data_IF_936260010283
#
_entry.id   IF_936260010283
#
_cell.length_a   1.000
_cell.length_b   1.000
_cell.length_c   1.000
_cell.angle_alpha   90.00
_cell.angle_beta   90.00
_cell.angle_gamma   90.00
#
_symmetry.space_group_name_H-M   'P 1'
#
loop_
_entity.id
_entity.type
_entity.pdbx_description
1 polymer ?
#
# COMPACT_ATOMS: atom_id res chain seq x y z
N UNK A 1 -23.44 -8.38 -15.15
CA UNK A 1 -22.56 -7.09 -14.42
C UNK A 1 -23.51 -7.04 -12.57
N UNK A 2 -23.13 -7.32 -11.36
CA UNK A 2 -23.92 -7.48 -10.31
C UNK A 2 -24.09 -5.94 -10.20
N UNK A 3 -25.17 -5.41 -9.58
CA UNK A 3 -25.32 -3.91 -8.98
C UNK A 3 -24.53 -3.48 -8.18
N UNK A 4 -23.39 -2.14 -8.62
CA UNK A 4 -22.80 -1.47 -7.93
C UNK A 4 -23.20 -1.39 -6.41
N UNK A 5 -23.66 -1.08 -5.89
CA UNK A 5 -24.73 -1.49 -4.41
C UNK A 5 -25.36 -1.92 -4.13
N UNK A 6 -25.57 -2.68 -3.28
CA UNK A 6 -26.39 -3.54 -2.40
C UNK A 6 -26.94 -2.31 -1.16
N UNK A 7 -28.22 -2.60 -0.74
CA UNK A 7 -28.98 -1.55 0.06
C UNK A 7 -30.42 -2.52 1.10
N UNK A 8 -30.15 -2.69 2.18
CA UNK A 8 -30.61 -3.31 3.12
C UNK A 8 -31.10 -2.32 4.57
N UNK A 9 -32.15 -2.48 4.53
CA UNK A 9 -32.83 -1.80 6.47
C UNK A 9 -33.01 -2.55 6.94
N UNK A 10 -32.37 -2.40 8.19
CA UNK A 10 -32.63 -3.41 9.45
C UNK A 10 -33.32 -2.14 11.07
N UNK A 11 -34.25 -2.57 11.72
CA UNK A 11 -34.28 -1.72 12.82
C UNK A 11 -34.04 -0.37 12.45
N UNK A 12 -34.40 0.52 11.19
CA UNK A 12 -34.68 2.24 10.93
C UNK A 12 -33.04 1.87 11.04
N UNK A 13 -31.50 1.35 10.58
CA UNK A 13 -30.76 1.53 10.22
C UNK A 13 -30.53 1.14 8.55
N UNK A 14 -29.78 1.89 7.79
CA UNK A 14 -29.58 1.53 6.72
C UNK A 14 -28.32 0.95 6.34
N UNK A 15 -28.48 -0.17 5.76
CA UNK A 15 -26.49 -0.70 5.38
C UNK A 15 -26.83 -0.55 3.66
N UNK A 16 -25.26 0.03 3.54
CA UNK A 16 -24.84 0.38 1.92
C UNK A 16 -24.03 -0.46 2.18
N UNK A 17 -23.88 -1.56 0.88
CA UNK A 17 -22.78 -2.73 0.50
C UNK A 17 -22.04 -2.32 -0.55
N UNK A 18 -21.19 -1.09 -1.05
CA UNK A 18 -20.63 -1.10 -2.48
C UNK A 18 -19.83 -2.52 -2.74
N UNK A 19 -19.80 -2.87 -3.98
CA UNK A 19 -18.72 -3.02 -4.70
C UNK A 19 -18.13 -2.54 -5.80
N UNK A 20 -16.28 -3.03 -5.99
CA UNK A 20 -15.55 -3.03 -6.51
C UNK A 20 -14.76 -1.57 -6.36
N UNK A 21 -13.79 -1.02 -6.80
CA UNK A 21 -13.12 0.16 -6.68
C UNK A 21 -13.80 1.53 -6.51
N UNK A 22 -13.60 2.12 -5.38
CA UNK A 22 -14.33 3.16 -5.40
C UNK A 22 -13.65 4.61 -5.82
N UNK A 23 -12.52 4.19 -6.76
CA UNK A 23 -12.11 4.99 -7.34
C UNK A 23 -12.55 5.05 -8.94
N UNK A 24 -13.67 4.56 -9.32
CA UNK A 24 -14.35 4.83 -10.47
C UNK A 24 -15.60 5.31 -10.14
N UNK A 25 -15.53 6.49 -11.41
CA UNK A 25 -16.51 7.09 -11.76
C UNK A 25 -17.94 6.73 -10.89
N UNK A 26 -18.45 5.28 -11.90
CA UNK A 26 -19.46 5.01 -11.47
C UNK A 26 -19.81 4.39 -10.35
N UNK A 27 -19.25 3.98 -10.08
CA UNK A 27 -18.87 3.28 -8.50
C UNK A 27 -19.40 4.62 -7.33
N UNK A 28 -18.39 5.52 -7.56
CA UNK A 28 -18.58 6.80 -6.61
C UNK A 28 -20.01 7.48 -6.70
N UNK A 29 -20.73 7.64 -7.82
CA UNK A 29 -21.75 8.03 -8.34
C UNK A 29 -23.13 7.15 -7.45
N UNK A 30 -23.05 6.07 -7.38
CA UNK A 30 -24.15 5.26 -6.66
C UNK A 30 -23.70 5.08 -5.75
N UNK A 31 -22.81 4.88 -5.09
CA UNK A 31 -22.37 5.53 -3.39
C UNK A 31 -23.01 6.56 -3.08
N UNK A 32 -23.08 7.65 -3.55
CA UNK A 32 -23.00 9.24 -3.47
C UNK A 32 -24.77 8.92 -3.41
N UNK A 33 -25.29 8.71 -4.70
CA UNK A 33 -27.20 8.48 -4.55
C UNK A 33 -28.02 7.80 -3.62
N UNK A 34 -26.82 6.88 -3.57
CA UNK A 34 -27.50 5.63 -2.47
C UNK A 34 -27.48 6.44 -0.99
N UNK A 35 -26.30 7.64 -0.40
CA UNK A 35 -26.32 7.69 0.58
C UNK A 35 -27.39 9.20 0.79
N UNK A 36 -27.20 10.02 -0.51
CA UNK A 36 -28.25 11.24 -0.85
C UNK A 36 -29.71 10.40 -0.82
N UNK A 37 -29.86 9.63 -0.85
CA UNK A 37 -31.48 8.75 -0.79
C UNK A 37 -31.87 8.59 0.57
N UNK A 38 -30.37 7.99 1.23
CA UNK A 38 -30.52 7.57 2.79
C UNK A 38 -30.96 8.61 3.23
N UNK A 39 -30.58 10.07 3.45
CA UNK A 39 -30.67 11.44 3.89
C UNK A 39 -31.92 11.45 3.84
N UNK A 40 -32.40 12.04 2.50
CA UNK A 40 -33.76 11.94 2.27
C UNK A 40 -35.16 11.28 2.85
N UNK A 41 -34.96 10.05 3.03
CA UNK A 41 -36.12 9.22 3.27
C UNK A 41 -36.00 9.40 4.69
N UNK A 42 -35.06 9.49 5.89
CA UNK A 42 -35.31 9.92 7.23
C UNK A 42 -34.40 8.59 7.42
N UNK A 43 -33.82 7.61 6.61
CA UNK A 43 -32.80 6.84 7.36
C UNK A 43 -31.28 7.63 7.91
N UNK A 44 -31.62 8.38 8.76
CA UNK A 44 -30.30 9.08 9.19
C UNK A 44 -29.08 8.29 9.89
N UNK A 45 -29.18 7.05 9.92
CA UNK A 45 -28.31 6.01 10.99
C UNK A 45 -27.52 4.99 8.99
N UNK A 46 -26.23 5.02 9.00
CA UNK A 46 -26.27 4.23 7.97
C UNK A 46 -24.69 3.47 7.89
N UNK A 47 -25.06 2.83 7.35
CA UNK A 47 -23.67 1.66 7.91
C UNK A 47 -23.16 1.30 6.37
N UNK A 48 -21.91 1.67 5.91
CA UNK A 48 -20.74 1.40 5.14
C UNK A 48 -20.48 -0.25 5.25
N UNK A 49 -20.72 -1.34 4.61
CA UNK A 49 -20.13 -2.39 4.60
C UNK A 49 -18.83 -2.40 3.46
N UNK A 50 -17.56 -2.18 3.81
CA UNK A 50 -16.91 -2.04 2.96
C UNK A 50 -16.28 -3.24 2.40
N UNK A 51 -16.56 -4.78 2.56
CA UNK A 51 -15.60 -5.97 2.78
C UNK A 51 -15.62 -6.30 0.96
N UNK A 52 -16.14 -5.74 0.38
CA UNK A 52 -16.10 -5.99 -0.94
C UNK A 52 -15.33 -4.36 -2.03
N UNK A 53 -15.07 -3.48 -0.97
CA UNK A 53 -14.05 -2.16 -1.54
C UNK A 53 -13.09 -2.63 -1.10
N UNK A 54 -12.01 -2.59 -2.15
CA UNK A 54 -10.69 -2.80 -2.18
C UNK A 54 -9.85 -1.78 -1.97
N UNK A 55 -10.55 -0.37 -2.60
CA UNK A 55 -9.82 0.69 -2.69
C UNK A 55 -10.79 1.91 -2.70
N UNK A 56 -10.13 2.82 -2.35
CA UNK A 56 -10.82 4.39 -2.25
C UNK A 56 -10.09 5.62 -2.46
N UNK A 57 -10.40 6.41 -3.53
CA UNK A 57 -9.56 7.46 -3.34
C UNK A 57 -10.00 8.97 -2.91
N UNK A 58 -9.74 9.89 -3.29
CA UNK A 58 -9.87 11.34 -2.53
C UNK A 58 -11.19 11.46 -2.67
N UNK A 59 -11.75 11.21 -3.57
CA UNK A 59 -13.47 11.69 -4.30
C UNK A 59 -14.53 10.58 -3.35
N UNK A 60 -14.07 9.54 -3.31
CA UNK A 60 -14.84 8.47 -2.42
C UNK A 60 -14.86 9.11 -0.97
N UNK A 61 -13.89 9.33 -0.19
CA UNK A 61 -13.33 10.25 0.73
C UNK A 61 -14.33 11.75 1.04
N UNK A 62 -14.28 12.39 -0.21
CA UNK A 62 -15.25 13.79 0.20
C UNK A 62 -16.67 12.94 0.23
N UNK A 63 -17.36 12.04 -0.97
CA UNK A 63 -18.46 11.70 -0.50
C UNK A 63 -18.97 11.02 0.30
N UNK A 64 -18.06 10.70 1.08
CA UNK A 64 -18.48 9.94 2.96
C UNK A 64 -18.41 10.86 3.69
N UNK A 65 -17.85 11.77 3.88
CA UNK A 65 -17.57 13.26 4.51
C UNK A 65 -18.38 13.77 4.92
N UNK A 66 -18.78 14.33 3.12
CA UNK A 66 -20.11 15.21 2.77
C UNK A 66 -21.28 14.22 3.45
N UNK A 67 -21.30 12.90 3.17
CA UNK A 67 -22.77 12.81 3.72
C UNK A 67 -22.46 12.12 5.12
N UNK A 68 -21.39 12.29 5.95
CA UNK A 68 -21.31 12.05 7.64
C UNK A 68 -21.52 13.27 7.88
N UNK A 69 -21.30 14.37 7.25
CA UNK A 69 -21.95 15.95 7.99
C UNK A 69 -23.20 16.36 7.94
N UNK A 70 -24.00 15.53 6.57
CA UNK A 70 -24.98 15.84 6.18
C UNK A 70 -26.43 15.06 7.09
N UNK A 71 -25.59 13.64 7.54
CA UNK A 71 -26.71 12.78 8.16
C UNK A 71 -26.30 13.71 9.80
N UNK A 72 -25.26 13.74 10.29
CA UNK A 72 -24.89 14.36 11.10
C UNK A 72 -25.95 15.61 11.61
N UNK A 73 -26.20 16.33 11.13
CA UNK A 73 -27.03 17.46 10.84
C UNK A 73 -28.00 17.37 11.23
N UNK A 74 -29.10 15.89 10.34
CA UNK A 74 -30.06 15.39 10.86
C UNK A 74 -30.65 14.63 12.35
N UNK A 75 -29.42 14.99 12.63
CA UNK A 75 -29.47 13.71 14.18
C UNK A 75 -29.07 12.19 14.14
N UNK A 76 -28.49 12.14 12.98
CA UNK A 76 -27.66 10.53 12.34
C UNK A 76 -26.09 10.30 12.15
N UNK A 77 -26.19 8.86 12.02
CA UNK A 77 -24.74 8.70 11.89
C UNK A 77 -24.25 8.13 11.03
N UNK A 78 -23.20 8.53 10.33
CA UNK A 78 -22.49 7.29 9.21
C UNK A 78 -21.27 6.43 9.95
N UNK A 79 -21.59 5.48 9.42
CA UNK A 79 -20.54 4.07 10.14
C UNK A 79 -19.98 3.56 9.14
N UNK A 80 -18.96 2.71 9.60
CA UNK A 80 -18.42 1.62 8.39
C UNK A 80 -17.99 0.34 9.11
N UNK A 81 -17.93 -1.02 8.29
CA UNK A 81 -17.79 -2.23 9.11
C UNK A 81 -17.13 -2.94 7.73
N UNK A 82 -16.36 -4.48 7.97
CA UNK A 82 -15.78 -4.67 7.49
C UNK A 82 -14.54 -4.14 6.46
N UNK A 83 -14.07 -3.15 6.72
CA UNK A 83 -12.94 -2.78 5.66
C UNK A 83 -11.90 -3.48 5.34
N UNK A 84 -11.34 -3.52 4.38
CA UNK A 84 -9.78 -3.76 4.00
C UNK A 84 -8.73 -3.00 5.32
N UNK A 85 -7.48 -4.27 5.20
CA UNK A 85 -6.26 -3.39 6.02
C UNK A 85 -5.97 -1.90 5.00
N UNK A 86 -5.54 -2.50 4.14
CA UNK A 86 -5.54 -1.07 3.01
C UNK A 86 -6.24 0.32 3.41
N UNK A 87 -7.71 0.02 3.31
CA UNK A 87 -9.25 1.00 3.98
C UNK A 87 -9.06 1.30 4.71
N UNK A 88 -8.77 0.91 5.85
CA UNK A 88 -8.83 1.23 7.30
C UNK A 88 -7.27 2.37 7.18
N UNK A 89 -5.96 1.62 6.48
CA UNK A 89 -4.81 3.08 6.77
C UNK A 89 -5.07 4.23 5.94
N UNK A 90 -6.12 3.98 4.52
CA UNK A 90 -6.81 5.17 4.13
C UNK A 90 -7.83 6.06 5.07
N UNK A 91 -8.33 5.64 5.54
CA UNK A 91 -9.65 6.13 6.10
C UNK A 91 -9.22 7.08 7.40
N UNK A 92 -7.72 5.79 7.80
CA UNK A 92 -6.99 6.98 9.19
C UNK A 92 -6.27 7.99 9.05
N UNK A 93 -5.27 7.51 7.74
CA UNK A 93 -4.64 8.82 7.02
C UNK A 93 -5.32 10.39 6.79
N UNK A 94 -6.47 9.82 6.44
CA UNK A 94 -7.14 11.17 5.98
C UNK A 94 -8.20 11.40 7.52
N UNK A 95 -7.92 10.96 8.50
CA UNK A 95 -8.75 11.11 9.70
C UNK A 95 -10.35 11.08 9.30
N UNK A 96 -11.12 10.41 8.85
CA UNK A 96 -12.22 9.67 8.15
C UNK A 96 -12.73 8.89 9.56
N UNK A 97 -11.27 8.01 10.28
CA UNK A 97 -11.41 7.23 11.07
C UNK A 97 -10.50 7.31 11.67
N UNK A 98 -10.61 7.02 12.92
CA UNK A 98 -9.82 7.29 14.22
C UNK A 98 -9.41 5.86 15.18
N UNK A 99 -8.01 6.09 15.98
CA UNK A 99 -7.70 4.20 16.25
C UNK A 99 -6.21 3.78 15.54
N UNK A 100 -5.67 3.13 16.23
CA UNK A 100 -4.64 2.13 15.72
C UNK A 100 -5.39 1.11 14.96
N UNK A 101 -4.67 1.75 13.24
CA UNK A 101 -5.13 0.63 12.72
C UNK A 101 -4.83 -0.75 12.36
N UNK A 102 -3.97 -1.04 13.44
CA UNK A 102 -3.23 -2.52 13.30
C UNK A 102 -4.18 -3.02 14.78
N UNK A 103 -4.51 -2.72 15.52
CA UNK A 103 -5.00 -3.33 16.39
C UNK A 103 -6.74 -2.86 17.04
N UNK A 104 -6.89 -1.40 16.49
CA UNK A 104 -8.50 -1.03 16.93
C UNK A 104 -9.75 -1.60 15.59
N UNK A 105 -9.49 -2.22 14.64
CA UNK A 105 -10.16 -2.19 13.47
C UNK A 105 -10.20 -4.18 13.35
N UNK A 106 -11.59 -4.16 13.52
CA UNK A 106 -11.88 -5.79 13.07
C UNK A 106 -12.91 -6.29 12.33
N UNK A 107 -13.34 -7.55 12.08
CA UNK A 107 -14.24 -7.76 11.28
C UNK A 107 -15.45 -7.82 12.03
N UNK A 108 -16.82 -7.16 11.50
CA UNK A 108 -18.28 -6.76 12.31
C UNK A 108 -18.06 -5.46 13.25
N UNK A 109 -16.74 -4.86 13.62
CA UNK A 109 -16.42 -4.03 14.54
C UNK A 109 -17.12 -2.49 13.05
N UNK A 110 -18.10 -1.59 13.91
CA UNK A 110 -18.58 -0.58 13.43
C UNK A 110 -17.55 0.76 14.15
N UNK A 111 -17.19 1.91 13.27
CA UNK A 111 -16.44 2.80 13.27
C UNK A 111 -17.15 4.17 12.50
N UNK A 112 -17.26 4.72 13.44
CA UNK A 112 -17.95 6.08 12.77
C UNK A 112 -17.23 7.06 12.27
N UNK A 113 -17.58 7.11 10.81
CA UNK A 113 -16.69 8.34 10.47
C UNK A 113 -16.79 9.79 10.90
N UNK A 114 -15.38 10.85 11.07
CA UNK A 114 -15.51 11.81 11.63
C UNK A 114 -15.41 12.17 12.92
N UNK A 115 -15.35 11.01 13.69
CA UNK A 115 -15.27 11.35 14.94
C UNK A 115 -13.70 11.74 15.73
N UNK A 116 -14.03 13.11 16.17
CA UNK A 116 -12.81 14.21 16.53
C UNK A 116 -11.92 13.15 17.38
N UNK A 117 -10.46 13.26 17.23
CA UNK A 117 -9.62 12.77 18.13
C UNK A 117 -9.56 13.61 19.31
N UNK A 118 -9.63 12.99 20.23
CA UNK A 118 -9.34 13.94 21.93
C UNK A 118 -8.31 14.24 21.59
N UNK A 119 -7.43 15.60 21.93
CA UNK A 119 -6.29 16.60 21.63
C UNK A 119 -5.12 15.39 22.57
N UNK A 120 -3.98 15.32 22.28
CA UNK A 120 -3.63 13.98 23.81
C UNK A 120 -3.15 15.43 24.89
N UNK A 121 -3.13 15.13 25.87
CA UNK A 121 -2.73 15.85 27.31
C UNK A 121 -0.93 15.93 26.82
N UNK A 122 -0.53 17.26 26.84
CA UNK A 122 0.97 17.26 26.73
C UNK A 122 1.61 16.56 27.81
N UNK A 123 2.54 15.61 27.17
CA UNK A 123 3.07 14.58 27.98
C UNK A 123 4.77 14.33 26.70
N UNK A 124 5.63 13.86 27.26
CA UNK A 124 6.75 14.09 26.95
C UNK A 124 6.68 12.78 26.68
N UNK A 125 7.70 12.49 25.78
CA UNK A 125 7.72 10.85 25.19
C UNK A 125 8.19 10.20 25.48
N UNK A 126 9.01 10.28 26.74
CA UNK A 126 9.52 8.72 27.34
C UNK A 126 7.85 8.72 28.50
N UNK A 127 7.48 8.90 29.22
CA UNK A 127 6.70 8.65 29.82
C UNK A 127 5.54 8.09 29.14
N UNK A 128 5.34 8.46 27.52
CA UNK A 128 4.61 7.49 26.67
C UNK A 128 4.96 6.02 26.12
N UNK A 129 6.42 6.19 26.35
CA UNK A 129 6.86 5.03 26.01
C UNK A 129 7.04 4.17 27.07
N UNK A 130 7.29 4.27 29.01
CA UNK A 130 7.34 3.31 29.87
C UNK A 130 5.69 3.13 30.24
N UNK A 131 4.69 4.11 29.56
CA UNK A 131 3.03 3.62 29.79
C UNK A 131 2.99 2.63 28.78
N UNK A 132 3.19 2.74 27.35
CA UNK A 132 3.02 2.02 26.78
C UNK A 132 3.58 0.38 26.97
N UNK A 133 4.95 0.12 28.05
CA UNK A 133 6.00 -0.62 28.30
C UNK A 133 6.30 -1.15 27.09
N UNK A 134 7.01 0.08 26.31
CA UNK A 134 8.21 0.06 24.98
C UNK A 134 9.66 -0.09 26.13
N UNK A 135 9.74 0.90 26.66
CA UNK A 135 11.28 0.56 27.87
C UNK A 135 10.72 0.63 28.93
N UNK A 136 11.85 0.89 29.48
CA UNK A 136 12.11 0.78 31.35
C UNK A 136 12.42 1.72 31.96
N UNK A 137 11.94 1.87 33.04
CA UNK A 137 12.53 3.43 33.42
C UNK A 137 14.34 2.85 33.43
N UNK A 138 14.93 2.64 34.18
CA UNK A 138 16.93 2.31 34.17
C UNK A 138 17.29 2.80 32.15
N UNK A 139 15.91 1.71 31.15
CA UNK A 139 16.99 2.58 29.88
C UNK A 139 16.16 3.80 29.47
N UNK A 140 15.29 4.69 29.71
CA UNK A 140 15.05 5.71 29.65
C UNK A 140 15.78 6.49 30.33
N UNK A 141 16.20 6.76 31.80
CA UNK A 141 17.26 7.18 32.47
C UNK A 141 18.53 7.31 31.75
N UNK A 142 19.14 6.20 31.25
CA UNK A 142 20.51 6.05 30.81
C UNK A 142 20.27 6.24 28.76
N UNK A 143 18.77 6.52 28.39
CA UNK A 143 18.62 7.36 27.27
C UNK A 143 18.29 8.78 26.99
N UNK A 144 18.48 9.23 28.57
CA UNK A 144 18.11 10.98 28.46
C UNK A 144 19.63 11.28 29.23
N UNK A 145 20.58 10.16 30.06
CA UNK A 145 21.71 10.75 29.80
C UNK A 145 22.46 10.74 28.57
N UNK A 146 22.32 10.03 27.69
CA UNK A 146 23.14 10.45 26.68
C UNK A 146 22.48 10.90 25.34
N UNK A 147 20.92 11.99 25.82
CA UNK A 147 20.58 12.94 24.75
C UNK A 147 21.20 14.31 25.99
N UNK A 148 21.97 14.36 27.15
CA UNK A 148 22.46 15.38 27.49
C UNK A 148 23.69 15.47 26.93
N UNK A 149 24.63 14.53 26.61
CA UNK A 149 25.47 14.46 26.11
C UNK A 149 25.96 14.48 24.41
N UNK A 150 25.20 13.53 23.59
CA UNK A 150 25.00 13.83 22.20
C UNK A 150 24.01 15.04 21.79
N UNK A 151 23.43 15.54 22.57
CA UNK A 151 22.50 16.69 21.94
C UNK A 151 21.66 16.22 20.30
N UNK A 152 21.14 14.44 20.51
CA UNK A 152 20.07 13.90 19.53
C UNK A 152 19.21 13.76 20.31
N UNK A 153 18.29 13.51 19.40
CA UNK A 153 16.22 13.19 20.14
C UNK A 153 16.09 11.89 20.72
N UNK A 154 16.05 11.83 21.76
CA UNK A 154 15.15 10.76 22.53
C UNK A 154 15.22 9.68 22.15
N UNK A 155 14.30 9.44 20.60
CA UNK A 155 13.75 8.52 20.23
C UNK A 155 14.65 8.02 19.15
N UNK A 156 15.44 8.61 18.48
CA UNK A 156 16.96 8.29 17.85
C UNK A 156 17.59 7.56 18.75
N UNK A 157 18.22 8.15 19.68
CA UNK A 157 18.79 7.42 20.63
C UNK A 157 18.49 5.98 20.83
N UNK A 158 16.91 5.63 21.01
CA UNK A 158 16.83 5.05 21.41
C UNK A 158 16.43 3.47 20.39
N UNK A 159 16.21 4.28 19.41
CA UNK A 159 16.25 3.45 17.74
C UNK A 159 17.67 2.96 17.49
N UNK A 160 19.06 3.82 17.71
CA UNK A 160 20.47 3.04 17.78
C UNK A 160 20.70 2.66 18.66
N UNK A 161 20.27 2.67 19.97
CA UNK A 161 20.24 1.46 21.08
C UNK A 161 19.36 0.10 20.57
N UNK A 162 18.77 -0.10 19.60
CA UNK A 162 17.65 -1.22 19.50
C UNK A 162 16.99 -1.33 20.64
N UNK A 163 16.66 -0.20 21.20
CA UNK A 163 15.48 -0.39 22.99
C UNK A 163 14.46 0.12 22.51
N UNK A 164 14.39 0.15 21.08
CA UNK A 164 12.67 0.81 20.71
C UNK A 164 12.87 0.49 19.03
N UNK A 165 11.50 0.17 18.45
CA UNK A 165 11.48 -0.30 17.18
C UNK A 165 10.75 1.11 16.11
N UNK A 166 11.00 1.56 15.02
CA UNK A 166 10.01 2.36 14.46
C UNK A 166 9.19 2.42 14.03
N UNK A 167 8.32 1.89 14.57
CA UNK A 167 6.80 1.47 14.61
C UNK A 167 6.42 1.72 15.97
N UNK A 168 7.45 1.79 16.87
CA UNK A 168 6.41 2.09 18.12
C UNK A 168 7.02 2.83 18.53
N UNK A 169 8.32 4.08 18.03
CA UNK A 169 8.53 5.62 17.71
C UNK A 169 7.56 5.87 17.13
N UNK A 170 6.51 5.39 16.30
CA UNK A 170 5.79 6.64 15.46
C UNK A 170 4.39 6.47 16.41
N UNK A 171 4.14 5.18 17.09
CA UNK A 171 2.87 4.93 17.75
C UNK A 171 2.49 5.73 18.76
N UNK A 172 4.04 5.79 19.67
CA UNK A 172 4.01 6.88 20.79
C UNK A 172 4.53 8.15 20.47
N UNK A 173 4.49 9.12 18.91
CA UNK A 173 4.58 9.90 18.73
C UNK A 173 3.35 10.24 18.52
N UNK A 174 2.46 9.41 18.07
CA UNK A 174 1.24 9.32 17.48
C UNK A 174 0.49 10.10 18.24
N UNK A 175 0.31 9.15 19.54
CA UNK A 175 0.07 9.53 21.18
C UNK A 175 -0.07 10.68 21.18
N UNK A 176 1.66 11.17 21.47
CA UNK A 176 2.01 12.88 22.19
C UNK A 176 1.55 13.69 21.24
N UNK A 177 1.47 13.48 19.66
CA UNK A 177 1.07 14.87 18.91
C UNK A 177 -0.37 14.60 18.44
N UNK A 178 -1.30 13.61 18.47
CA UNK A 178 -2.66 13.50 18.24
C UNK A 178 -2.32 13.16 16.81
N UNK A 179 -1.23 13.27 15.87
CA UNK A 179 -1.37 12.74 14.28
C UNK A 179 -1.28 11.68 13.97
N UNK A 180 -2.06 10.54 13.26
CA UNK A 180 -2.30 9.50 13.31
C UNK A 180 -0.81 9.24 12.41
N UNK A 181 -0.80 7.51 12.55
CA UNK A 181 0.47 6.93 11.52
C UNK A 181 -0.02 6.10 11.63
N UNK A 182 0.37 5.35 9.98
CA UNK A 182 0.44 4.46 8.71
C UNK A 182 1.51 3.59 8.28
N UNK A 183 0.78 2.57 7.89
CA UNK A 183 2.00 1.89 6.86
C UNK A 183 1.70 2.02 6.12
N UNK A 184 2.73 2.77 4.89
CA UNK A 184 2.76 3.28 3.55
C UNK A 184 3.14 2.25 2.60
N UNK A 185 1.95 2.03 1.55
CA UNK A 185 1.81 0.95 0.91
C UNK A 185 1.20 1.66 -0.85
N UNK A 186 1.34 0.70 -1.75
CA UNK A 186 1.05 1.21 -3.42
C UNK A 186 -0.20 1.24 -2.74
N UNK A 187 -1.06 1.98 -3.75
CA UNK A 187 -2.58 2.61 -3.74
C UNK A 187 -2.65 3.48 -2.17
N UNK A 188 -2.24 3.76 -2.11
CA UNK A 188 -2.55 4.74 -0.87
C UNK A 188 -2.54 6.67 -0.84
N UNK A 189 -1.50 6.59 -2.61
CA UNK A 189 -1.39 7.92 -3.43
C UNK A 189 -1.90 7.98 -4.44
N UNK A 190 -2.69 9.38 -4.70
CA UNK A 190 -3.20 9.52 -6.18
C UNK A 190 -2.64 10.49 -7.12
N UNK A 191 -2.97 10.32 -8.27
CA UNK A 191 -2.34 10.95 -9.21
C UNK A 191 -2.41 13.12 -8.84
N UNK A 192 -3.65 12.96 -8.72
CA UNK A 192 -4.23 14.04 -8.34
C UNK A 192 -3.69 15.15 -7.00
N UNK A 193 -3.42 14.40 -5.71
CA UNK A 193 -2.43 14.97 -4.81
C UNK A 193 -0.88 14.91 -4.94
N UNK A 194 -0.63 13.59 -5.61
CA UNK A 194 0.99 14.29 -5.95
C UNK A 194 1.22 15.03 -6.77
N UNK A 195 0.51 15.54 -7.71
CA UNK A 195 0.52 16.61 -8.74
C UNK A 195 1.23 17.78 -8.08
N UNK A 196 0.55 17.89 -6.88
CA UNK A 196 0.78 19.16 -6.21
C UNK A 196 1.92 19.79 -5.37
N UNK A 197 2.79 18.73 -5.80
CA UNK A 197 4.19 18.74 -4.83
C UNK A 197 5.07 18.36 -6.15
N UNK A 198 6.06 19.03 -6.31
CA UNK A 198 6.74 18.40 -7.35
C UNK A 198 7.86 17.52 -7.41
N UNK A 199 8.82 16.00 -7.64
CA UNK A 199 8.91 15.47 -6.99
C UNK A 199 10.58 16.00 -6.41
N UNK A 200 11.08 16.71 -6.76
CA UNK A 200 11.94 17.40 -6.19
C UNK A 200 11.86 17.90 -4.94
N UNK A 201 10.59 18.57 -4.81
CA UNK A 201 10.29 19.51 -3.56
C UNK A 201 10.21 18.16 -2.52
N UNK A 202 8.90 16.88 -3.12
CA UNK A 202 8.70 15.99 -2.45
C UNK A 202 10.03 15.30 -1.61
N UNK A 203 11.04 15.06 -2.28
CA UNK A 203 11.99 14.27 -2.25
C UNK A 203 12.76 15.20 -1.05
N UNK A 204 13.21 16.66 -1.59
CA UNK A 204 14.13 17.18 -0.14
C UNK A 204 12.96 17.68 1.06
N UNK A 205 11.98 17.59 1.32
CA UNK A 205 10.97 17.30 2.35
C UNK A 205 10.67 16.50 3.19
N UNK A 206 11.52 15.40 2.10
CA UNK A 206 11.05 14.04 2.72
C UNK A 206 9.64 13.53 3.00
N UNK A 207 8.54 14.06 2.06
CA UNK A 207 7.43 13.99 2.47
C UNK A 207 6.76 13.34 1.20
N UNK A 208 5.42 12.63 1.21
CA UNK A 208 4.64 11.99 0.46
C UNK A 208 3.25 12.42 0.37
N UNK A 209 2.39 13.58 -0.75
CA UNK A 209 1.46 13.98 -0.65
C UNK A 209 0.06 12.52 -1.10
N UNK A 210 -0.85 12.51 -0.55
CA UNK A 210 -1.12 11.01 -0.44
C UNK A 210 -2.87 11.33 -1.12
N UNK A 211 -3.65 12.22 -0.56
CA UNK A 211 -5.18 12.68 -1.19
C UNK A 211 -5.44 13.92 -0.99
N UNK A 212 -6.47 14.20 -1.82
CA UNK A 212 -6.56 15.76 -1.92
C UNK A 212 -7.87 15.15 -1.42
N UNK A 213 -8.58 16.10 -0.61
CA UNK A 213 -10.37 15.85 0.31
C UNK A 213 -10.46 17.32 0.49
N UNK A 214 -11.45 17.93 -0.27
CA UNK A 214 -11.63 19.07 -0.93
C UNK A 214 -10.16 19.99 -0.73
N UNK A 215 -10.20 20.82 0.49
CA UNK A 215 -9.33 22.04 0.64
C UNK A 215 -8.13 21.37 1.03
N UNK A 216 -8.08 20.03 1.91
CA UNK A 216 -7.12 19.13 2.74
C UNK A 216 -6.29 18.53 1.95
N UNK A 217 -4.76 18.59 1.94
CA UNK A 217 -3.64 17.70 0.94
C UNK A 217 -3.45 16.73 2.68
N UNK A 218 -3.90 15.58 2.35
CA UNK A 218 -3.46 14.64 3.44
C UNK A 218 -1.96 14.30 3.04
N UNK A 219 -0.95 14.43 3.98
CA UNK A 219 0.27 14.09 3.54
C UNK A 219 1.21 13.46 4.18
N UNK A 220 1.78 12.71 3.88
CA UNK A 220 3.00 11.20 4.98
C UNK A 220 3.87 12.43 4.88
N UNK A 221 4.28 11.81 6.49
CA UNK A 221 5.53 12.65 6.90
C UNK A 221 6.24 11.88 8.09
N UNK A 222 7.85 12.13 8.37
CA UNK A 222 8.33 10.59 9.45
C UNK A 222 8.91 11.79 10.62
N UNK A 223 8.60 12.94 10.46
CA UNK A 223 8.40 13.87 11.79
C UNK A 223 7.55 14.77 11.88
N UNK A 224 6.99 14.46 13.48
CA UNK A 224 6.06 15.43 13.36
C UNK A 224 6.35 17.12 13.86
N UNK A 225 7.98 17.48 14.04
CA UNK A 225 8.31 18.35 14.58
C UNK A 225 9.08 19.22 13.02
N UNK A 226 8.66 18.64 12.34
CA UNK A 226 9.58 19.43 10.96
C UNK A 226 8.34 20.20 10.03
N UNK A 227 8.06 21.27 11.11
CA UNK A 227 7.20 22.29 10.92
C UNK A 227 7.31 23.18 9.74
N UNK A 228 8.75 23.69 9.37
CA UNK A 228 9.21 24.51 8.15
C UNK A 228 8.65 23.48 7.37
N UNK A 229 9.08 22.20 7.36
CA UNK A 229 8.40 21.18 5.67
C UNK A 229 7.42 21.57 5.78
N UNK A 230 6.48 21.48 6.67
CA UNK A 230 4.77 21.64 6.54
C UNK A 230 4.40 23.16 6.42
N UNK A 231 5.33 23.88 6.84
CA UNK A 231 4.57 25.51 6.80
C UNK A 231 4.79 26.06 5.15
N UNK A 232 6.46 25.30 4.33
CA UNK A 232 6.76 25.59 3.02
C UNK A 232 5.59 24.56 2.00
N UNK A 233 5.05 23.32 2.57
CA UNK A 233 4.01 22.73 1.79
C UNK A 233 2.94 23.46 1.56
N UNK A 234 2.17 23.82 2.81
CA UNK A 234 1.47 24.93 2.80
C UNK A 234 1.25 26.09 1.83
N UNK A 235 2.51 26.41 2.01
CA UNK A 235 2.62 27.77 1.12
C UNK A 235 2.65 27.38 -0.56
N UNK A 236 3.42 26.44 -1.14
CA UNK A 236 3.55 26.48 -2.20
C UNK A 236 2.20 25.41 -2.58
N UNK A 237 1.38 24.95 -1.86
CA UNK A 237 0.28 24.43 -2.21
C UNK A 237 -1.15 24.86 -2.32
N UNK A 238 -0.96 26.24 -1.66
CA UNK A 238 -2.20 26.79 -0.99
C UNK A 238 -3.46 25.89 -0.30
N UNK A 239 -3.07 24.81 0.59
CA UNK A 239 -4.02 24.05 0.93
C UNK A 239 -4.08 24.05 2.11
N UNK A 240 -4.65 23.26 3.42
CA UNK A 240 -4.37 22.56 4.68
C UNK A 240 -3.87 21.54 4.55
N UNK A 241 -3.10 21.39 5.45
CA UNK A 241 -2.59 19.79 5.76
C UNK A 241 -2.86 19.25 6.21
N UNK A 242 -3.46 17.81 6.49
CA UNK A 242 -3.44 16.68 6.76
C UNK A 242 -1.98 15.82 7.04
N UNK A 243 -1.47 16.25 8.07
CA UNK A 243 -0.55 15.58 8.37
C UNK A 243 -0.63 13.59 8.66
N UNK A 244 0.29 13.14 8.21
CA UNK A 244 -0.40 11.39 8.74
C UNK A 244 1.52 10.61 8.58
N UNK A 245 1.71 10.25 9.97
CA UNK A 245 3.34 9.58 10.34
C UNK A 245 3.13 8.45 9.70
N UNK A 246 4.25 8.29 8.65
CA UNK A 246 4.88 7.38 8.08
C UNK A 246 6.27 6.82 8.10
N UNK A 247 7.13 5.62 8.32
CA UNK A 247 8.56 5.16 8.32
C UNK A 247 9.14 6.03 7.07
N UNK A 248 10.28 6.58 7.59
CA UNK A 248 10.81 7.08 6.58
C UNK A 248 11.44 6.27 4.97
N UNK A 249 11.53 4.95 5.67
CA UNK A 249 12.04 4.25 4.29
C UNK A 249 10.03 3.96 3.15
N UNK A 250 9.51 3.86 4.00
CA UNK A 250 8.41 3.56 3.11
C UNK A 250 7.74 5.02 2.60
N UNK A 251 8.35 6.32 3.07
CA UNK A 251 8.06 7.28 2.32
C UNK A 251 8.76 7.63 1.00
N UNK A 252 10.02 6.87 0.96
CA UNK A 252 11.05 7.19 0.39
C UNK A 252 10.61 5.74 -0.72
N UNK A 253 10.47 4.69 -0.80
CA UNK A 253 9.77 3.80 -1.69
C UNK A 253 8.52 4.33 -2.37
N UNK A 254 7.73 4.65 -1.72
CA UNK A 254 6.38 5.04 -2.27
C UNK A 254 6.30 6.47 -2.78
N UNK A 255 7.04 7.83 -2.79
CA UNK A 255 7.90 8.24 -3.53
C UNK A 255 8.54 8.13 -4.88
N UNK A 256 9.27 6.81 -4.97
CA UNK A 256 9.82 6.39 -6.03
C UNK A 256 8.45 6.23 -7.02
N UNK A 257 7.44 5.42 -6.58
CA UNK A 257 6.39 4.59 -7.53
C UNK A 257 5.53 5.65 -7.83
N UNK A 258 5.57 7.00 -6.43
CA UNK A 258 4.65 8.29 -6.95
C UNK A 258 4.30 8.94 -8.05
N UNK A 259 6.25 9.12 -8.18
CA UNK A 259 6.79 10.28 -9.22
C UNK A 259 7.07 9.26 -10.24
N UNK A 260 7.37 8.34 -10.50
CA UNK A 260 7.91 7.53 -11.49
C UNK A 260 7.04 6.73 -12.07
N UNK A 261 5.33 7.20 -11.79
CA UNK A 261 4.49 6.50 -12.60
C UNK A 261 3.71 7.32 -13.95
N UNK A 262 4.73 8.46 -14.12
CA UNK A 262 3.94 9.44 -15.77
C UNK A 262 4.83 9.04 -16.49
N UNK A 263 6.17 8.28 -16.44
CA UNK A 263 6.50 7.99 -17.40
C UNK A 263 8.17 7.28 -16.54
N UNK A 264 8.21 6.26 -17.58
CA UNK A 264 9.85 6.17 -17.30
C UNK A 264 10.31 6.75 -17.76
N UNK A 265 11.63 7.61 -16.96
CA UNK A 265 11.97 8.86 -17.87
C UNK A 265 13.01 8.16 -18.44
N UNK A 266 12.71 8.67 -19.71
CA UNK A 266 14.00 7.99 -20.97
C UNK A 266 15.54 7.54 -20.41
N UNK A 267 15.94 8.82 -19.67
CA UNK A 267 17.21 8.88 -19.30
C UNK A 267 17.27 6.94 -18.07
N UNK A 268 16.30 7.14 -16.98
CA UNK A 268 16.37 5.93 -16.33
C UNK A 268 16.24 4.27 -16.89
N UNK A 269 15.78 4.25 -18.41
CA UNK A 269 15.42 3.55 -19.33
C UNK A 269 17.03 3.26 -19.47
N UNK A 270 17.85 4.18 -19.92
CA UNK A 270 19.42 4.22 -20.55
C UNK A 270 20.55 3.86 -19.30
N UNK A 271 20.04 3.97 -17.96
CA UNK A 271 20.76 4.34 -16.56
C UNK A 271 20.78 3.51 -15.22
N UNK A 272 19.81 2.42 -15.68
CA UNK A 272 19.61 1.95 -14.11
C UNK A 272 20.49 0.61 -13.86
N UNK A 273 21.44 0.77 -12.33
CA UNK A 273 22.47 -0.63 -12.70
C UNK A 273 21.42 -1.93 -12.86
N UNK A 274 22.57 -2.80 -13.12
CA UNK A 274 21.86 -4.04 -13.55
C UNK A 274 22.39 -4.73 -12.40
N UNK A 275 21.28 -5.00 -11.66
CA UNK A 275 22.05 -5.89 -10.64
C UNK A 275 20.87 -6.70 -10.31
N UNK A 276 20.63 -7.73 -11.89
CA UNK A 276 19.69 -8.44 -12.17
C UNK A 276 20.81 -9.93 -12.68
N UNK A 277 21.77 -11.08 -11.82
CA UNK A 277 21.96 -11.74 -12.60
C UNK A 277 20.95 -12.76 -13.09
N UNK A 278 21.26 -13.53 -13.87
CA UNK A 278 20.22 -14.10 -14.40
C UNK A 278 21.34 -15.34 -13.87
N UNK A 279 20.82 -16.53 -13.24
CA UNK A 279 21.80 -17.89 -13.18
C UNK A 279 21.23 -18.77 -14.28
N UNK A 280 22.57 -18.65 -14.91
CA UNK A 280 22.89 -19.74 -16.31
C UNK A 280 22.03 -21.48 -16.06
N UNK A 281 21.25 -21.48 -16.21
CA UNK A 281 21.28 -23.04 -17.05
C UNK A 281 21.50 -22.90 -18.19
N UNK A 282 22.78 -23.91 -18.37
CA UNK A 282 23.54 -23.85 -19.67
C UNK A 282 22.87 -23.97 -21.24
N UNK A 283 23.29 -23.44 -21.98
CA UNK A 283 23.17 -23.93 -23.12
C UNK A 283 21.44 -24.40 -23.74
N UNK A 284 21.51 -22.90 -24.89
CA UNK A 284 20.93 -23.52 -26.28
C UNK A 284 21.12 -22.13 -27.23
N UNK A 285 22.00 -22.31 -28.51
CA UNK A 285 22.39 -21.56 -29.45
C UNK A 285 20.83 -21.15 -30.28
N UNK A 286 20.16 -20.05 -30.00
CA UNK A 286 19.17 -19.62 -31.19
C UNK A 286 19.66 -18.17 -31.59
N UNK A 287 20.46 -18.10 -32.91
CA UNK A 287 20.93 -16.70 -33.48
C UNK A 287 19.60 -16.34 -34.29
N UNK A 288 19.21 -15.02 -34.38
CA UNK A 288 18.43 -14.33 -34.97
C UNK A 288 17.22 -13.58 -34.93
N UNK A 289 16.99 -13.43 -33.17
CA UNK A 289 15.73 -13.34 -32.45
C UNK A 289 17.01 -12.27 -31.68
N UNK A 290 17.80 -12.05 -31.37
CA UNK A 290 18.73 -11.55 -30.35
C UNK A 290 18.60 -9.95 -30.87
N UNK A 291 18.65 -9.63 -32.10
CA UNK A 291 18.91 -8.32 -32.76
C UNK A 291 17.66 -7.42 -32.37
N UNK A 292 16.40 -8.29 -32.37
CA UNK A 292 14.99 -7.36 -31.99
C UNK A 292 14.68 -7.09 -30.36
N UNK A 293 15.24 -8.18 -29.48
CA UNK A 293 15.70 -7.90 -28.43
C UNK A 293 16.49 -7.16 -27.42
N UNK A 294 17.59 -6.64 -29.00
CA UNK A 294 18.67 -5.81 -28.02
C UNK A 294 17.98 -4.19 -28.13
N UNK A 295 16.83 -3.83 -28.40
CA UNK A 295 16.42 -2.87 -27.38
C UNK A 295 16.52 -2.73 -26.19
N UNK A 296 17.49 -2.21 -25.43
CA UNK A 296 18.15 -1.67 -23.78
C UNK A 296 16.88 -1.85 -23.10
N UNK A 297 15.46 -0.77 -23.54
CA UNK A 297 14.57 -0.30 -22.81
C UNK A 297 13.91 -1.26 -22.12
N UNK A 298 12.99 -2.55 -23.15
CA UNK A 298 12.10 -3.50 -22.62
C UNK A 298 12.58 -4.70 -21.52
N UNK A 299 13.88 -4.84 -21.80
CA UNK A 299 15.11 -5.46 -20.97
C UNK A 299 15.05 -4.77 -19.22
N UNK A 300 15.73 -3.38 -19.60
CA UNK A 300 15.32 -2.31 -18.26
C UNK A 300 13.76 -2.46 -17.49
N UNK A 301 12.63 -2.44 -18.55
CA UNK A 301 11.27 -2.47 -17.87
C UNK A 301 11.24 -4.04 -17.54
N UNK A 302 11.03 -4.81 -17.48
CA UNK A 302 10.94 -5.77 -17.39
C UNK A 302 11.70 -6.51 -16.10
N UNK A 303 13.00 -6.01 -15.97
CA UNK A 303 13.91 -6.12 -14.55
C UNK A 303 13.76 -4.95 -13.72
N UNK A 304 13.05 -3.88 -14.08
CA UNK A 304 12.78 -3.15 -12.95
C UNK A 304 11.39 -3.39 -12.41
N UNK A 305 10.37 -4.49 -13.14
CA UNK A 305 9.29 -4.23 -12.88
C UNK A 305 9.14 -5.67 -11.75
N UNK A 306 10.50 -6.36 -12.22
CA UNK A 306 10.31 -7.73 -11.10
C UNK A 306 11.31 -7.51 -9.83
N UNK A 307 11.89 -6.15 -10.25
CA UNK A 307 12.95 -5.72 -9.11
C UNK A 307 11.82 -4.74 -7.63
N UNK A 308 11.06 -4.32 -8.57
CA UNK A 308 9.74 -3.49 -7.85
C UNK A 308 9.02 -4.08 -7.18
N UNK A 309 8.34 -5.53 -7.65
CA UNK A 309 7.33 -6.67 -7.33
C UNK A 309 8.19 -7.25 -6.02
N UNK A 310 9.74 -7.28 -6.15
CA UNK A 310 10.38 -8.10 -5.21
C UNK A 310 10.15 -7.01 -3.84
N UNK A 311 11.00 -5.91 -4.28
CA UNK A 311 10.90 -4.58 -2.90
C UNK A 311 9.32 -4.33 -2.65
N UNK A 312 8.70 -4.33 -3.04
CA UNK A 312 6.75 -4.55 -2.34
C UNK A 312 6.46 -5.24 -2.31
N UNK A 313 6.95 -6.23 -2.13
CA UNK A 313 6.41 -7.54 -1.40
C UNK A 313 5.29 -8.45 -2.35
N UNK A 314 5.48 -8.30 -3.23
CA UNK A 314 4.26 -8.77 -4.81
C UNK A 314 4.34 -10.45 -4.51
N UNK A 315 3.29 -10.86 -4.11
CA UNK A 315 3.11 -12.70 -4.40
C UNK A 315 2.86 -12.93 -5.91
N UNK A 316 2.14 -11.74 -6.73
CA UNK A 316 2.34 -12.32 -8.08
C UNK A 316 2.54 -11.13 -8.74
N UNK A 317 2.83 -11.31 -9.97
CA UNK A 317 2.94 -9.85 -10.90
C UNK A 317 2.19 -10.56 -12.01
N UNK A 318 0.87 -9.39 -12.48
CA UNK A 318 -0.03 -9.64 -13.67
C UNK A 318 0.19 -9.20 -14.56
N UNK A 319 0.04 -9.33 -16.22
CA UNK A 319 0.31 -8.44 -17.22
C UNK A 319 -0.57 -8.30 -18.17
N UNK A 320 -1.18 -7.66 -18.55
CA UNK A 320 -2.82 -8.23 -18.98
C UNK A 320 -2.75 -6.57 -20.47
N UNK A 321 -3.11 -7.48 -21.71
CA UNK A 321 -3.52 -6.61 -22.28
C UNK A 321 -5.19 -6.24 -22.41
N UNK A 322 -5.31 -4.83 -22.67
CA UNK A 322 -7.07 -4.31 -23.07
C UNK A 322 -6.55 -3.97 -24.50
N UNK A 323 -8.04 -3.99 -24.96
CA UNK A 323 -8.29 -3.01 -26.25
C UNK A 323 -7.31 -1.67 -26.21
N UNK A 324 -6.96 -0.96 -25.79
CA UNK A 324 -6.46 0.71 -25.52
C UNK A 324 -5.16 0.53 -24.84
N UNK A 325 -4.67 -0.26 -23.77
CA UNK A 325 -3.91 -0.50 -23.23
C UNK A 325 -3.43 -1.30 -22.28
N UNK A 326 -1.97 -1.57 -22.21
CA UNK A 326 -1.39 -2.68 -21.45
C UNK A 326 -1.41 -2.50 -19.78
N UNK A 327 -1.47 -3.15 -19.03
CA UNK A 327 -1.75 -2.94 -18.00
C UNK A 327 -1.00 -3.79 -16.85
N UNK A 328 0.18 -3.60 -16.01
CA UNK A 328 0.57 -4.71 -15.36
C UNK A 328 0.27 -4.14 -13.38
N UNK A 329 -0.07 -4.88 -13.44
CA UNK A 329 -0.75 -5.23 -11.99
C UNK A 329 0.14 -6.18 -10.88
N UNK A 330 0.59 -5.78 -9.49
CA UNK A 330 0.89 -6.66 -8.45
C UNK A 330 -0.12 -6.79 -7.54
N UNK A 331 -0.23 -8.00 -6.72
CA UNK A 331 -0.94 -8.66 -6.22
C UNK A 331 -0.25 -8.88 -4.54
N UNK A 332 -0.27 -7.62 -3.72
CA UNK A 332 0.63 -7.46 -2.74
C UNK A 332 -0.84 -7.83 -1.42
N UNK A 333 -0.42 -8.46 -0.58
CA UNK A 333 -1.14 -8.80 0.42
C UNK A 333 -2.83 -9.34 -0.08
N UNK A 334 -2.57 -9.99 -0.99
CA UNK A 334 -4.18 -9.99 -1.21
C UNK A 334 -5.13 -8.96 -2.56
N UNK A 335 -4.16 -7.98 -2.47
CA UNK A 335 -4.77 -7.05 -3.41
C UNK A 335 -4.27 -7.18 -4.56
N UNK A 336 -5.03 -6.42 -6.13
CA UNK A 336 -4.30 -6.20 -6.76
C UNK A 336 -4.15 -4.16 -7.23
N UNK A 337 -2.84 -4.39 -7.17
CA UNK A 337 -2.54 -2.85 -7.68
C UNK A 337 -2.01 -2.62 -8.92
N UNK A 338 -2.58 -1.88 -9.87
CA UNK A 338 -1.75 -1.25 -10.61
C UNK A 338 -0.69 -0.48 -10.60
N UNK A 339 0.38 -0.94 -11.29
CA UNK A 339 1.33 -0.37 -11.17
C UNK A 339 2.00 0.10 -12.34
N UNK A 340 2.16 0.09 -13.52
CA UNK A 340 2.17 0.42 -14.60
C UNK A 340 1.17 0.13 -15.48
N UNK A 341 1.28 1.41 -16.56
CA UNK A 341 0.57 1.17 -17.91
C UNK A 341 1.52 1.68 -18.80
N UNK A 342 0.91 1.15 -19.78
CA UNK A 342 2.23 0.76 -21.01
C UNK A 342 1.27 1.03 -22.22
N UNK A 343 1.70 1.70 -23.63
CA UNK A 343 0.54 1.28 -24.90
C UNK A 343 0.82 -0.03 -24.81
N UNK A 344 -0.46 0.01 -25.66
CA UNK A 344 -0.78 -2.01 -26.10
C UNK A 344 0.49 -2.52 -26.89
N UNK A 345 0.79 -1.53 -27.78
CA UNK A 345 1.80 -1.72 -28.44
C UNK A 345 3.27 -2.25 -27.87
N UNK A 346 3.77 -2.33 -26.49
CA UNK A 346 4.75 -2.69 -25.69
C UNK A 346 4.72 -4.09 -25.11
N UNK A 347 3.05 -4.53 -25.06
CA UNK A 347 2.69 -5.45 -24.38
C UNK A 347 3.62 -7.00 -24.77
N UNK A 348 3.43 -7.24 -25.86
CA UNK A 348 3.95 -8.12 -26.61
C UNK A 348 5.53 -8.16 -26.53
N UNK A 349 6.27 -7.21 -26.86
CA UNK A 349 7.67 -7.47 -26.40
C UNK A 349 7.94 -7.70 -25.08
N UNK A 350 7.29 -7.11 -23.75
CA UNK A 350 7.38 -7.72 -22.46
C UNK A 350 6.63 -9.38 -22.64
N UNK A 351 5.85 -9.40 -22.94
CA UNK A 351 5.66 -11.43 -22.51
C UNK A 351 6.68 -12.05 -23.18
N UNK A 352 6.70 -11.24 -24.24
CA UNK A 352 8.32 -12.10 -25.08
C UNK A 352 9.71 -12.08 -24.40
N UNK A 353 10.00 -11.01 -23.72
CA UNK A 353 11.28 -10.88 -22.69
C UNK A 353 11.42 -12.00 -21.42
N UNK A 354 9.92 -11.70 -21.10
CA UNK A 354 9.75 -12.86 -20.09
C UNK A 354 9.50 -14.44 -20.22
N UNK A 355 8.83 -14.96 -22.02
CA UNK A 355 9.08 -16.21 -22.39
C UNK A 355 10.75 -16.74 -22.31
N UNK A 356 11.46 -15.66 -23.07
CA UNK A 356 12.87 -15.64 -23.39
C UNK A 356 13.92 -16.25 -22.11
N UNK A 357 13.34 -15.56 -21.04
CA UNK A 357 13.53 -15.64 -19.52
C UNK A 357 13.62 -16.68 -18.54
N UNK A 358 12.28 -17.18 -19.45
CA UNK A 358 11.86 -18.48 -18.41
C UNK A 358 11.91 -20.00 -19.69
N UNK A 359 12.82 -19.73 -20.93
CA UNK A 359 13.34 -20.82 -21.71
C UNK A 359 11.68 -21.11 -22.48
N UNK A 360 11.09 -20.48 -23.05
CA UNK A 360 9.42 -20.78 -23.34
C UNK A 360 9.42 -20.40 -25.11
N UNK A 361 8.44 -20.89 -25.55
CA UNK A 361 8.48 -20.69 -27.20
C UNK A 361 7.58 -19.18 -27.23
N UNK A 362 8.90 -18.31 -27.99
CA UNK A 362 8.06 -17.00 -28.09
C UNK A 362 7.30 -16.99 -29.41
N UNK A 363 7.50 -18.01 -30.44
CA UNK A 363 6.47 -17.65 -31.28
C UNK A 363 4.89 -18.37 -31.17
N UNK A 364 4.73 -19.37 -30.09
CA UNK A 364 3.72 -19.98 -29.81
C UNK A 364 2.80 -19.26 -28.83
N UNK A 365 1.46 -18.70 -29.04
CA UNK A 365 0.93 -17.30 -28.34
C UNK A 365 -0.64 -17.82 -28.66
N UNK A 366 -0.59 -18.91 -28.93
CA UNK A 366 -2.46 -19.47 -29.05
C UNK A 366 -2.49 -20.52 -27.94
N UNK A 367 -1.65 -21.50 -27.32
CA UNK A 367 -1.58 -21.82 -26.02
C UNK A 367 -1.14 -21.50 -25.00
N UNK A 368 -1.65 -22.04 -23.65
CA UNK A 368 -0.84 -21.69 -21.98
C UNK A 368 0.19 -22.50 -22.38
N UNK A 369 1.62 -21.55 -21.79
CA UNK A 369 2.69 -21.81 -21.41
C UNK A 369 2.73 -21.79 -19.75
N UNK A 370 3.47 -22.73 -19.24
CA UNK A 370 4.47 -22.83 -18.48
C UNK A 370 6.14 -23.12 -18.07
N UNK A 371 6.39 -22.01 -17.67
CA UNK A 371 7.84 -21.72 -17.43
C UNK A 371 8.22 -21.63 -15.91
N UNK A 372 9.63 -21.56 -15.89
CA UNK A 372 10.25 -20.89 -14.61
C UNK A 372 11.58 -20.12 -14.44
N UNK A 373 11.82 -19.12 -13.52
CA UNK A 373 13.25 -18.47 -13.96
C UNK A 373 13.23 -17.76 -13.08
N UNK A 374 14.80 -18.24 -12.73
CA UNK A 374 15.28 -17.23 -11.35
C UNK A 374 16.24 -16.01 -11.80
N UNK A 375 15.89 -15.52 -10.55
CA UNK A 375 16.69 -14.23 -10.39
C UNK A 375 17.24 -14.05 -9.39
N UNK A 376 18.49 -12.96 -9.42
CA UNK A 376 19.01 -12.48 -7.81
C UNK A 376 18.78 -11.06 -8.28
N UNK A 377 18.24 -10.83 -7.09
CA UNK A 377 17.76 -8.92 -6.56
C UNK A 377 18.18 -9.02 -5.19
N UNK A 378 18.82 -7.55 -4.84
CA UNK A 378 19.15 -6.83 -3.61
C UNK A 378 19.69 -8.71 -3.01
N UNK A 379 21.01 -8.52 -3.42
CA UNK A 379 21.90 -10.13 -3.00
C UNK A 379 20.22 -11.38 -2.66
N UNK A 380 18.89 -11.55 -3.00
CA UNK A 380 18.19 -13.00 -2.93
C UNK A 380 17.75 -13.24 -4.11
N UNK A 381 18.12 -14.52 -4.22
CA UNK A 381 17.48 -15.56 -5.31
C UNK A 381 15.81 -15.79 -4.91
N UNK A 382 15.32 -15.00 -6.23
CA UNK A 382 13.64 -15.20 -6.47
C UNK A 382 13.65 -16.08 -7.07
N UNK A 383 12.52 -17.42 -7.06
CA UNK A 383 11.80 -18.56 -8.05
C UNK A 383 10.36 -17.45 -8.77
N UNK A 384 10.38 -17.37 -9.88
CA UNK A 384 9.43 -17.25 -10.65
C UNK A 384 9.05 -18.04 -11.11
N UNK A 385 7.21 -18.26 -11.09
CA UNK A 385 6.78 -19.00 -11.59
C UNK A 385 6.07 -18.01 -12.96
N UNK A 386 5.92 -18.50 -14.11
CA UNK A 386 5.76 -17.80 -15.32
C UNK A 386 4.53 -18.91 -15.28
N UNK A 387 3.44 -18.13 -15.87
CA UNK A 387 2.15 -18.85 -16.89
C UNK A 387 1.76 -17.45 -17.64
N UNK A 388 1.51 -18.28 -18.54
CA UNK A 388 0.71 -17.32 -19.83
C UNK A 388 -0.72 -18.21 -20.50
N UNK A 389 -1.74 -16.97 -20.62
CA UNK A 389 -2.75 -17.68 -21.04
C UNK A 389 -3.21 -16.89 -22.33
N UNK A 390 -3.63 -17.38 -23.62
CA UNK A 390 -3.78 -16.62 -24.46
C UNK A 390 -5.10 -15.77 -24.73
N UNK A 391 -4.92 -14.72 -24.78
CA UNK A 391 -6.66 -13.71 -24.56
C UNK A 391 -6.53 -13.18 -25.82
N UNK A 392 -7.93 -12.09 -26.15
CA UNK A 392 -8.50 -11.53 -26.73
C UNK A 392 -7.69 -10.77 -27.53
N UNK A 393 -7.27 -9.75 -26.50
CA UNK A 393 -6.46 -8.73 -27.04
C UNK A 393 -4.32 -8.87 -26.92
N UNK A 394 -4.21 -9.76 -26.82
CA UNK A 394 -3.06 -10.29 -26.22
C UNK A 394 -2.99 -11.55 -24.72
N UNK A 395 -1.47 -11.96 -25.04
CA UNK A 395 -1.33 -12.67 -23.71
C UNK A 395 -1.77 -12.22 -22.88
N UNK A 396 -2.17 -13.19 -21.49
CA UNK A 396 -2.34 -12.63 -20.41
C UNK A 396 -1.13 -13.64 -19.80
N UNK A 397 -0.19 -13.10 -18.97
CA UNK A 397 1.09 -13.46 -18.07
C UNK A 397 0.85 -13.20 -16.56
N UNK A 398 1.14 -14.02 -15.86
CA UNK A 398 0.82 -14.30 -14.41
C UNK A 398 2.55 -15.13 -14.12
N UNK A 399 3.43 -14.03 -13.07
CA UNK A 399 4.38 -14.13 -12.52
C UNK A 399 4.12 -14.46 -11.17
N UNK A 400 4.07 -15.76 -10.47
CA UNK A 400 3.98 -15.80 -8.79
C UNK A 400 5.30 -15.79 -8.91
N UNK A 401 5.78 -14.84 -7.45
CA UNK A 401 6.88 -14.33 -6.81
C UNK A 401 6.92 -15.00 -5.85
N UNK A 402 8.10 -16.07 -5.58
CA UNK A 402 8.74 -16.98 -5.06
C UNK A 402 10.01 -16.80 -3.96
N UNK A 403 10.01 -15.90 -3.05
CA UNK A 403 10.77 -15.63 -1.93
C UNK A 403 11.45 -16.86 -0.96
N UNK A 404 12.09 -17.75 -1.73
CA UNK A 404 12.49 -18.50 -0.84
C UNK A 404 13.25 -18.42 0.54
N UNK A 405 13.19 -17.45 0.99
CA UNK A 405 13.57 -16.54 2.19
C UNK A 405 12.34 -16.38 3.40
N UNK A 406 11.38 -16.12 2.74
CA UNK A 406 10.30 -15.91 3.27
C UNK A 406 9.65 -17.20 3.90
N UNK A 407 9.83 -18.40 3.28
CA UNK A 407 9.61 -19.99 3.46
C UNK A 407 9.69 -20.18 4.79
N UNK A 408 10.24 -20.14 5.40
CA UNK A 408 10.84 -20.36 6.79
C UNK A 408 9.40 -19.80 8.17
N UNK A 409 8.30 -20.40 7.74
CA UNK A 409 7.27 -20.10 8.96
C UNK A 409 7.72 -20.74 9.83
N UNK A 410 8.45 -20.02 10.67
CA UNK A 410 8.38 -20.63 12.36
C UNK A 410 6.89 -21.02 12.50
N UNK A 411 6.70 -22.31 12.96
CA UNK A 411 5.45 -22.77 13.47
C UNK A 411 5.21 -21.73 14.97
N UNK A 412 6.33 -21.61 15.65
CA UNK A 412 5.79 -20.78 16.69
C UNK A 412 5.21 -19.16 16.55
N UNK A 413 5.41 -18.55 15.00
CA UNK A 413 4.09 -17.28 15.07
C UNK A 413 3.67 -17.33 14.33
N UNK A 414 2.74 -18.76 13.87
CA UNK A 414 1.62 -18.58 13.58
C UNK A 414 0.08 -18.62 14.66
N UNK A 415 0.64 -17.64 15.76
CA UNK A 415 -0.38 -17.39 17.03
C UNK A 415 -1.25 -18.46 17.24
N UNK A 416 -0.43 -19.64 17.46
CA UNK A 416 -1.38 -21.22 18.48
C UNK A 416 -0.85 -20.62 19.78
N UNK A 417 -1.84 -21.18 20.51
CA UNK A 417 -1.71 -21.32 21.93
C UNK A 417 -0.31 -22.47 21.81
N UNK A 418 -0.07 -21.97 22.98
CA UNK A 418 1.66 -23.01 23.42
C UNK A 418 0.97 -24.23 23.54
N UNK A 419 -0.27 -24.80 23.88
CA UNK A 419 -0.77 -26.20 24.35
C UNK A 419 -1.05 -26.82 22.72
N UNK A 420 -1.81 -25.97 21.82
CA UNK A 420 -2.22 -26.35 20.25
C UNK A 420 -0.55 -27.06 19.25
N UNK A 421 0.16 -25.82 19.74
CA UNK A 421 1.47 -25.80 19.11
C UNK A 421 2.40 -26.66 19.74
N UNK A 422 2.63 -27.43 20.81
CA UNK A 422 3.04 -28.42 21.00
C UNK A 422 2.19 -30.06 20.60
N UNK A 423 0.78 -29.69 20.61
CA UNK A 423 0.00 -31.13 20.22
C UNK A 423 0.57 -31.37 18.71
N UNK A 424 0.59 -29.96 18.09
CA UNK A 424 0.36 -30.21 16.53
C UNK A 424 2.05 -30.65 16.07
N UNK A 425 3.20 -29.93 17.01
CA UNK A 425 4.66 -30.55 16.41
C UNK A 425 4.57 -31.94 16.68
N UNK A 426 4.21 -32.44 17.98
CA UNK A 426 3.62 -34.42 18.63
C UNK A 426 3.14 -35.02 17.37
N UNK A 427 2.09 -34.53 16.25
CA UNK A 427 1.22 -35.05 15.96
C UNK A 427 2.16 -34.94 14.37
N UNK A 428 3.32 -34.25 13.88
CA UNK A 428 4.02 -33.88 12.67
C UNK A 428 5.12 -34.78 13.14
N UNK A 429 5.40 -35.87 14.33
CA UNK A 429 6.49 -36.04 14.78
C UNK A 429 6.34 -37.68 14.41
N UNK A 430 5.08 -37.51 14.75
CA UNK A 430 4.33 -39.35 14.09
C UNK A 430 4.00 -40.06 12.65
N UNK A 431 5.02 -41.12 12.61
CA UNK A 431 5.02 -41.77 11.24
C UNK A 431 3.72 -42.47 11.10
N UNK A 432 3.14 -42.71 10.39
CA UNK A 432 1.94 -43.70 10.18
C UNK A 432 2.34 -45.04 10.58
#
# INVERSE_FOLDING_TARGET
MGAPLARTIRGGISFLAPAGNLTEAGHQSALAEALEACAQSGGVHVVLDLERVPLIDGRAQEIMLDAHAKLAFLGGSLKFVNSSPLVVEILVASRLAFGDPATDFGPNVMHAIGARSVPPKPRRLGQILLEMGLITEDGLAEAVQQQASSGKQLGMILLERKALSETDLLRALSRQTGIPWVTLRPGMYEPAATALLSEGLARRLKVLPMFRIHDTLTVAIPDPFAIPALDEIQAITGRRLNPVLARREEIEKCQFDAFSGGSIPQDLVENLPTDIELVEQAQADFSAIDKIASASPVINLVNGLIQRAVRDGASDIHIECNRTRGVVRFRIDGILYEVLQVRAELQPAIVSRLKVMASLDIAERRMPQDGRLQVVTQGRTIDLRFSSLAGIYGEKVVLRVLDKNQSILDVERIGMMPSNLALFKKLLGRSY
#
